data_IF_783787969871
#
_entry.id   IF_783787969871
#
_cell.length_a   1.000
_cell.length_b   1.000
_cell.length_c   1.000
_cell.angle_alpha   90.00
_cell.angle_beta   90.00
_cell.angle_gamma   90.00
#
_symmetry.space_group_name_H-M   'P 1'
#
loop_
_entity.id
_entity.type
_entity.pdbx_description
1 polymer ?
#
# COMPACT_ATOMS: atom_id res chain seq x y z
N UNK A 1 9.08 -8.03 13.36
CA UNK A 1 8.02 -8.50 14.66
C UNK A 1 8.52 -7.26 15.93
N UNK A 2 7.92 -6.47 16.42
CA UNK A 2 8.10 -5.45 17.33
C UNK A 2 7.65 -6.64 18.90
N UNK A 3 8.82 -6.93 19.43
CA UNK A 3 8.49 -7.33 21.22
C UNK A 3 7.30 -5.92 22.03
N UNK A 4 6.29 -6.90 22.45
CA UNK A 4 5.80 -5.94 23.88
C UNK A 4 5.85 -6.77 24.19
N UNK A 5 6.41 -6.48 25.93
CA UNK A 5 6.88 -7.39 27.27
C UNK A 5 7.42 -9.10 26.93
N UNK A 6 8.21 -8.87 26.00
CA UNK A 6 8.99 -10.12 25.75
C UNK A 6 8.47 -11.16 25.24
N UNK A 7 6.77 -11.26 24.40
CA UNK A 7 6.28 -12.40 23.91
C UNK A 7 6.42 -11.64 22.42
N UNK A 8 6.94 -12.57 21.75
CA UNK A 8 7.07 -12.50 19.93
C UNK A 8 5.66 -12.82 19.18
N UNK A 9 4.74 -12.15 18.99
CA UNK A 9 3.57 -12.15 18.46
C UNK A 9 3.89 -12.75 17.16
N UNK A 10 3.06 -13.41 16.13
CA UNK A 10 3.32 -13.43 14.61
C UNK A 10 2.39 -12.49 14.02
N UNK A 11 3.32 -11.94 13.32
CA UNK A 11 2.06 -10.57 11.91
C UNK A 11 0.85 -11.27 11.50
N UNK A 12 0.80 -12.81 11.11
CA UNK A 12 -0.45 -13.24 10.94
C UNK A 12 -0.87 -13.52 11.84
N UNK A 13 -0.95 -13.31 12.98
CA UNK A 13 -2.05 -13.71 14.03
C UNK A 13 -2.57 -12.53 13.92
N UNK A 14 -1.58 -11.32 14.14
CA UNK A 14 -2.52 -9.75 14.31
C UNK A 14 -3.49 -9.73 12.94
N UNK A 15 -2.61 -9.53 11.99
CA UNK A 15 -3.48 -9.41 10.73
C UNK A 15 -4.58 -10.12 10.55
N UNK A 16 -4.99 -11.37 10.92
CA UNK A 16 -5.93 -12.47 11.50
C UNK A 16 -6.80 -11.90 11.92
N UNK A 17 -6.84 -11.80 13.68
CA UNK A 17 -7.62 -11.10 14.68
C UNK A 17 -7.76 -9.19 13.99
N UNK A 18 -7.26 -8.48 13.21
CA UNK A 18 -7.97 -7.41 12.76
C UNK A 18 -8.90 -7.72 11.75
N UNK A 19 -8.65 -8.79 11.12
CA UNK A 19 -9.35 -9.05 9.85
C UNK A 19 -10.56 -9.78 10.23
N UNK A 20 -10.63 -10.42 11.63
CA UNK A 20 -11.39 -10.84 12.43
C UNK A 20 -12.54 -10.46 13.12
N UNK A 21 -11.92 -9.01 13.66
CA UNK A 21 -12.96 -7.67 14.45
C UNK A 21 -13.49 -7.19 13.10
N UNK A 22 -12.59 -6.46 12.49
CA UNK A 22 -13.51 -6.03 10.79
C UNK A 22 -14.45 -6.34 10.59
N UNK A 23 -14.63 -7.49 10.18
CA UNK A 23 -15.64 -8.50 10.27
C UNK A 23 -16.99 -9.00 10.57
N UNK A 24 -16.73 -9.31 12.51
CA UNK A 24 -17.69 -9.25 13.31
C UNK A 24 -17.95 -8.13 13.58
N UNK A 25 -17.58 -6.59 13.68
CA UNK A 25 -17.54 -5.34 13.90
C UNK A 25 -19.36 -4.86 12.83
N UNK A 26 -18.35 -5.20 11.15
CA UNK A 26 -19.58 -5.12 10.54
C UNK A 26 -21.09 -5.93 10.70
N UNK A 27 -20.71 -7.34 10.81
CA UNK A 27 -22.09 -7.75 10.56
C UNK A 27 -22.53 -7.91 12.30
N UNK A 28 -22.29 -6.79 13.14
CA UNK A 28 -22.81 -6.72 14.41
C UNK A 28 -23.54 -5.46 14.42
N UNK A 29 -22.75 -4.29 13.30
CA UNK A 29 -23.44 -2.73 12.73
C UNK A 29 -24.87 -3.12 12.60
N UNK A 30 -24.60 -4.47 10.98
CA UNK A 30 -26.01 -4.64 10.47
C UNK A 30 -26.87 -4.94 11.34
N UNK A 31 -26.98 -6.16 12.25
CA UNK A 31 -27.66 -6.42 13.18
C UNK A 31 -28.69 -5.33 14.18
N UNK A 32 -27.13 -4.24 14.78
CA UNK A 32 -27.98 -2.91 15.20
C UNK A 32 -28.64 -2.08 14.14
N UNK A 33 -28.58 -2.51 13.20
CA UNK A 33 -29.60 -1.66 12.54
C UNK A 33 -30.86 -2.57 11.54
N UNK A 34 -30.72 -3.40 12.18
CA UNK A 34 -31.94 -4.29 11.34
C UNK A 34 -31.99 -4.79 10.05
N UNK A 35 -30.53 -4.40 9.51
CA UNK A 35 -30.41 -5.41 8.58
C UNK A 35 -29.88 -6.59 8.20
N UNK A 36 -31.30 -7.28 7.34
CA UNK A 36 -30.86 -8.79 7.30
C UNK A 36 -29.73 -8.94 5.71
N UNK A 37 -28.56 -9.64 6.67
CA UNK A 37 -27.74 -9.73 6.08
C UNK A 37 -27.20 -11.44 6.21
N UNK A 38 -26.89 -12.28 5.18
CA UNK A 38 -26.76 -13.39 4.97
C UNK A 38 -25.30 -13.40 5.36
N UNK A 39 -24.36 -13.65 6.06
CA UNK A 39 -22.63 -13.47 6.23
C UNK A 39 -22.17 -14.51 5.22
N UNK A 40 -22.64 -15.37 4.90
CA UNK A 40 -22.12 -15.99 3.59
C UNK A 40 -22.50 -15.40 1.91
N UNK A 41 -23.03 -14.56 2.05
CA UNK A 41 -23.47 -13.96 0.77
C UNK A 41 -23.14 -12.61 0.61
N UNK A 42 -21.92 -12.03 1.45
CA UNK A 42 -20.83 -11.13 1.73
C UNK A 42 -19.61 -11.30 1.09
N UNK A 43 -19.50 -10.76 -0.28
CA UNK A 43 -17.97 -10.73 -0.88
C UNK A 43 -17.06 -10.08 -0.34
N UNK A 44 -15.76 -10.57 0.34
CA UNK A 44 -14.77 -9.57 0.98
C UNK A 44 -13.73 -9.45 0.35
N UNK A 45 -14.02 -8.14 0.09
CA UNK A 45 -12.71 -7.10 -0.69
C UNK A 45 -11.64 -6.79 0.30
N UNK A 46 -10.21 -7.68 -0.02
CA UNK A 46 -8.80 -6.67 1.21
C UNK A 46 -7.82 -5.58 -0.03
N UNK A 47 -7.71 -4.58 0.12
CA UNK A 47 -7.21 -4.25 -0.69
C UNK A 47 -5.17 -4.22 -0.43
N UNK A 48 -4.38 -4.18 -1.04
CA UNK A 48 -3.42 -4.12 -0.67
C UNK A 48 -2.50 -3.85 -1.87
N UNK A 49 -1.33 -3.40 -0.88
CA UNK A 49 -0.47 -2.15 -2.00
C UNK A 49 0.38 -3.10 -3.22
N UNK A 50 0.45 -2.68 -4.09
CA UNK A 50 0.78 -3.46 -5.62
C UNK A 50 2.34 -4.13 -5.76
N UNK A 51 3.10 -3.11 -5.07
CA UNK A 51 4.57 -3.94 -5.05
C UNK A 51 4.66 -4.72 -4.24
N UNK A 52 3.83 -5.45 -3.08
CA UNK A 52 4.21 -6.34 -2.53
C UNK A 52 4.47 -7.62 -3.56
N UNK A 53 4.91 -8.76 -3.42
CA UNK A 53 5.48 -9.63 -3.86
C UNK A 53 4.21 -10.81 -3.27
N UNK A 54 4.27 -11.59 -4.23
CA UNK A 54 3.10 -13.02 -4.16
C UNK A 54 3.11 -13.33 -3.04
N UNK A 55 4.00 -13.75 -2.36
CA UNK A 55 4.48 -14.19 -0.64
C UNK A 55 3.57 -13.03 0.17
N UNK A 56 3.45 -11.96 0.12
CA UNK A 56 3.30 -10.70 0.99
C UNK A 56 1.28 -11.08 0.39
N UNK A 57 1.61 -11.15 -0.48
CA UNK A 57 -0.14 -11.37 -1.40
C UNK A 57 -1.05 -12.69 -0.67
N UNK A 58 -0.22 -14.11 -0.71
CA UNK A 58 -0.44 -15.06 -0.19
C UNK A 58 -0.65 -14.97 1.15
N UNK A 59 0.32 -14.55 2.03
CA UNK A 59 -0.24 -13.78 3.60
C UNK A 59 -1.24 -13.55 3.62
N UNK A 60 -1.67 -12.38 3.12
CA UNK A 60 -3.24 -12.18 3.39
C UNK A 60 -4.19 -12.81 3.07
N UNK A 61 -4.21 -13.68 2.11
CA UNK A 61 -5.39 -15.07 1.79
C UNK A 61 -5.19 -15.70 2.61
N UNK A 62 -3.79 -16.36 3.47
CA UNK A 62 -3.97 -17.37 4.69
C UNK A 62 -4.72 -16.56 5.78
N UNK A 63 -4.45 -15.54 5.86
CA UNK A 63 -4.81 -14.65 7.53
C UNK A 63 -6.14 -14.35 7.05
N UNK A 64 -6.97 -14.33 6.08
CA UNK A 64 -7.97 -13.62 6.17
C UNK A 64 -9.09 -15.42 6.07
N UNK A 65 -8.11 -16.32 5.28
CA UNK A 65 -9.07 -17.36 5.86
C UNK A 65 -8.73 -18.07 6.99
N UNK A 66 -7.85 -17.84 7.91
CA UNK A 66 -8.20 -18.09 9.19
C UNK A 66 -9.04 -17.40 9.94
N UNK A 67 -9.51 -15.90 9.33
CA UNK A 67 -10.52 -15.31 10.05
C UNK A 67 -12.17 -15.62 9.75
N UNK A 68 -12.03 -16.98 8.81
CA UNK A 68 -13.26 -17.55 8.50
C UNK A 68 -14.19 -16.59 7.68
N UNK A 69 -12.78 -16.23 6.38
CA UNK A 69 -13.31 -15.21 5.30
C UNK A 69 -13.07 -16.75 4.28
N UNK A 70 -14.23 -17.38 3.78
CA UNK A 70 -13.86 -18.63 2.60
C UNK A 70 -13.49 -17.95 1.68
N UNK A 71 -13.11 -18.59 0.85
CA UNK A 71 -11.69 -18.42 -0.83
C UNK A 71 -12.83 -17.63 -1.96
N UNK A 72 -14.22 -18.45 -1.69
CA UNK A 72 -15.00 -17.82 -2.81
C UNK A 72 -15.67 -16.78 -2.30
N UNK A 73 -15.63 -16.51 -1.11
CA UNK A 73 -16.59 -15.05 -0.26
C UNK A 73 -15.04 -13.66 -0.67
N UNK A 74 -14.03 -14.39 -1.08
CA UNK A 74 -12.69 -13.26 -0.71
C UNK A 74 -12.07 -12.66 -2.31
N UNK A 75 -11.47 -12.03 -2.52
CA UNK A 75 -10.80 -11.29 -3.46
C UNK A 75 -10.15 -10.44 -3.09
N UNK A 76 -8.91 -10.00 -3.40
CA UNK A 76 -7.23 -8.91 -3.49
C UNK A 76 -7.54 -7.97 -4.39
N UNK A 77 -7.56 -6.77 -3.94
CA UNK A 77 -7.57 -6.12 -5.48
C UNK A 77 -6.64 -4.74 -4.56
N UNK A 78 -5.51 -4.47 -6.19
CA UNK A 78 -4.17 -3.49 -5.80
C UNK A 78 -4.94 -2.01 -5.37
N UNK A 79 -4.63 -1.19 -4.23
CA UNK A 79 -4.65 -0.20 -3.55
C UNK A 79 -4.69 0.65 -4.87
N UNK A 80 -4.17 0.73 -5.88
CA UNK A 80 -3.96 1.99 -6.76
C UNK A 80 -5.15 1.18 -8.46
N UNK A 81 -5.22 0.20 -8.34
CA UNK A 81 -6.25 -0.29 -8.89
C UNK A 81 -7.66 0.44 -8.22
N UNK A 82 -7.98 0.09 -7.35
CA UNK A 82 -9.25 0.36 -6.68
C UNK A 82 -9.30 2.08 -6.50
N UNK A 83 -8.47 2.95 -6.11
CA UNK A 83 -7.96 3.75 -6.58
C UNK A 83 -8.39 4.38 -8.07
N UNK A 84 -7.87 3.85 -8.51
CA UNK A 84 -8.55 4.16 -10.11
C UNK A 84 -9.85 4.12 -10.42
N UNK A 85 -10.57 2.77 -9.98
CA UNK A 85 -11.99 2.53 -10.18
C UNK A 85 -13.13 3.52 -9.46
N UNK A 86 -12.55 4.52 -8.24
CA UNK A 86 -13.54 5.17 -7.47
C UNK A 86 -13.23 6.75 -8.27
N UNK A 87 -11.89 6.81 -8.54
CA UNK A 87 -11.76 8.08 -9.11
C UNK A 87 -12.67 8.58 -10.70
N UNK A 88 -12.67 7.17 -11.05
CA UNK A 88 -13.87 7.56 -12.75
C UNK A 88 -14.86 7.97 -12.27
N UNK A 89 -15.51 7.54 -10.83
CA UNK A 89 -16.86 8.10 -10.39
C UNK A 89 -17.50 8.97 -10.10
N UNK A 90 -16.42 10.09 -9.88
CA UNK A 90 -16.03 11.36 -8.76
C UNK A 90 -16.82 11.81 -9.79
N UNK A 91 -17.72 12.88 -10.12
CA UNK A 91 -18.31 14.54 -10.51
C UNK A 91 -16.95 15.58 -10.45
N UNK A 92 -16.79 15.96 -11.35
CA UNK A 92 -15.32 17.28 -12.16
C UNK A 92 -15.24 17.89 -10.72
N UNK A 93 -16.44 18.25 -9.80
CA UNK A 93 -16.77 18.99 -8.94
C UNK A 93 -15.84 18.47 -7.55
N UNK A 94 -15.82 17.00 -7.31
CA UNK A 94 -15.26 16.63 -6.46
C UNK A 94 -13.88 16.60 -6.17
N UNK A 95 -13.09 17.21 -7.18
CA UNK A 95 -11.65 17.41 -6.98
C UNK A 95 -11.17 18.74 -6.73
N UNK A 96 -9.57 18.99 -5.48
CA UNK A 96 -9.55 20.08 -4.59
C UNK A 96 -8.83 20.81 -6.16
N UNK A 97 -8.99 22.44 -6.13
CA UNK A 97 -8.44 22.77 -6.82
C UNK A 97 -8.61 23.96 -8.36
N UNK A 98 -9.86 23.67 -8.62
CA UNK A 98 -10.28 24.18 -9.98
C UNK A 98 -11.93 24.83 -10.10
N UNK A 99 -11.96 26.22 -10.64
CA UNK A 99 -13.33 26.33 -11.19
C UNK A 99 -13.94 25.64 -12.26
N UNK A 100 -15.42 25.73 -12.21
CA UNK A 100 -16.67 25.30 -12.41
C UNK A 100 -16.44 25.27 -14.56
N UNK A 101 -15.83 25.74 -14.80
CA UNK A 101 -15.88 25.22 -16.50
C UNK A 101 -14.97 24.29 -17.08
N UNK A 102 -14.20 23.68 -16.44
CA UNK A 102 -13.74 22.78 -16.99
C UNK A 102 -14.44 21.01 -17.49
N UNK A 103 -15.05 20.72 -18.21
CA UNK A 103 -16.03 19.94 -18.74
C UNK A 103 -14.74 18.48 -18.12
N UNK A 104 -14.32 17.99 -17.59
CA UNK A 104 -13.38 16.47 -17.35
C UNK A 104 -14.26 15.37 -18.40
N UNK A 105 -13.32 15.71 -20.23
CA UNK A 105 -13.57 15.10 -20.68
C UNK A 105 -13.14 13.89 -20.26
N UNK A 106 -12.47 13.26 -19.20
CA UNK A 106 -11.50 12.52 -18.84
C UNK A 106 -11.05 11.64 -19.61
N UNK A 107 -12.19 10.69 -19.61
CA UNK A 107 -12.13 8.84 -20.15
C UNK A 107 -12.40 8.59 -21.37
N UNK A 108 -12.18 9.66 -22.49
CA UNK A 108 -13.00 8.84 -23.77
C UNK A 108 -11.57 7.13 -24.28
N UNK A 109 -11.95 6.45 -24.76
CA UNK A 109 -11.34 5.15 -24.95
C UNK A 109 -9.78 5.64 -25.22
N UNK A 110 -8.93 5.01 -24.74
CA UNK A 110 -7.38 5.78 -25.10
C UNK A 110 -6.35 6.72 -24.66
N UNK A 111 -7.66 7.11 -23.64
CA UNK A 111 -7.05 8.22 -22.34
C UNK A 111 -6.37 7.81 -21.82
N UNK A 112 -4.63 7.72 -21.21
CA UNK A 112 -3.74 7.73 -20.43
C UNK A 112 -3.94 8.67 -18.68
N UNK A 113 -3.59 7.54 -18.11
CA UNK A 113 -3.81 8.65 -16.43
C UNK A 113 -3.05 7.77 -15.74
N UNK A 114 -2.18 8.72 -15.08
CA UNK A 114 -1.45 8.53 -14.02
C UNK A 114 -2.49 8.35 -12.50
N UNK A 115 -1.52 6.83 -11.59
CA UNK A 115 -2.37 7.08 -10.13
C UNK A 115 -1.44 7.21 -9.12
N UNK A 116 -0.95 8.34 -8.33
CA UNK A 116 -0.41 7.87 -7.53
C UNK A 116 -0.63 8.20 -6.22
N UNK A 117 -0.74 6.75 -5.28
CA UNK A 117 -1.01 6.22 -4.15
C UNK A 117 0.01 6.46 -3.31
N UNK A 118 -0.11 7.89 -2.43
CA UNK A 118 0.94 8.20 -1.50
C UNK A 118 0.25 8.16 -0.53
N UNK A 119 0.51 6.43 0.73
CA UNK A 119 0.20 6.69 1.77
C UNK A 119 1.23 6.85 2.80
N UNK A 120 1.73 5.24 3.24
CA UNK A 120 2.86 5.91 4.02
C UNK A 120 4.08 5.09 3.31
N UNK A 121 3.78 4.25 1.79
CA UNK A 121 4.80 4.28 0.28
C UNK A 121 4.29 5.18 -0.42
N UNK A 122 5.10 5.72 -1.40
CA UNK A 122 4.68 6.03 -2.57
C UNK A 122 4.58 5.01 -3.34
N UNK A 123 3.52 4.96 -4.62
CA UNK A 123 3.22 4.37 -5.78
C UNK A 123 2.73 4.62 -7.17
N UNK A 124 3.46 4.94 -7.61
CA UNK A 124 3.25 5.12 -9.36
C UNK A 124 2.56 4.24 -10.33
N UNK A 125 1.60 4.65 -10.67
CA UNK A 125 0.71 3.41 -11.70
C UNK A 125 0.14 4.00 -12.86
N UNK A 126 0.72 3.64 -14.28
CA UNK A 126 0.04 4.22 -15.42
C UNK A 126 -1.10 2.82 -15.51
N UNK A 127 -2.14 3.85 -16.05
CA UNK A 127 -3.15 3.28 -16.85
C UNK A 127 -3.58 3.50 -18.19
N UNK A 128 -4.32 2.85 -19.12
CA UNK A 128 -4.75 2.89 -20.21
C UNK A 128 -6.01 2.71 -20.35
N UNK A 129 -7.33 3.79 -20.51
CA UNK A 129 -8.61 3.73 -20.72
C UNK A 129 -8.76 2.93 -22.12
N UNK A 130 -9.57 1.69 -22.09
CA UNK A 130 -10.34 1.24 -22.60
C UNK A 130 -11.76 1.30 -23.21
N UNK A 131 -12.19 0.86 -22.04
CA UNK A 131 -13.86 1.29 -22.58
C UNK A 131 -14.56 2.38 -21.12
N UNK A 132 -15.55 3.49 -21.74
CA UNK A 132 -15.97 4.11 -20.68
C UNK A 132 -17.38 3.62 -20.30
N UNK A 133 -17.83 2.82 -21.13
CA UNK A 133 -19.26 1.98 -20.96
C UNK A 133 -18.97 0.77 -19.83
N UNK A 134 -18.07 0.30 -19.72
CA UNK A 134 -17.35 -1.44 -18.97
C UNK A 134 -17.09 -0.69 -18.21
N UNK A 135 -16.21 0.46 -17.72
CA UNK A 135 -15.29 0.78 -16.66
C UNK A 135 -13.85 -0.35 -16.83
N UNK A 136 -13.15 -0.24 -18.36
CA UNK A 136 -11.97 -1.32 -18.71
C UNK A 136 -10.84 -0.55 -18.69
N UNK A 137 -10.21 -0.94 -17.73
CA UNK A 137 -8.42 -0.55 -18.17
C UNK A 137 -7.41 -1.72 -18.44
N UNK A 138 -6.49 -1.24 -18.85
CA UNK A 138 -5.29 -2.07 -19.12
C UNK A 138 -3.49 -1.32 -18.18
N UNK A 139 -3.02 -1.84 -17.62
CA UNK A 139 -1.78 -1.83 -16.60
C UNK A 139 -1.03 -1.26 -17.70
N UNK A 140 -0.69 -0.49 -17.88
CA UNK A 140 0.57 -0.09 -19.23
C UNK A 140 2.16 -0.32 -18.85
N UNK A 141 2.31 0.34 -17.33
CA UNK A 141 3.41 0.36 -17.40
C UNK A 141 3.59 1.02 -15.54
N UNK A 142 4.07 0.17 -14.74
CA UNK A 142 5.06 0.21 -12.94
C UNK A 142 5.75 0.98 -13.15
N UNK A 143 5.30 2.51 -12.89
CA UNK A 143 6.83 3.01 -13.23
C UNK A 143 8.05 3.32 -11.62
N UNK A 144 7.47 2.15 -10.85
CA UNK A 144 7.88 2.30 -9.49
C UNK A 144 7.25 3.17 -8.36
N UNK A 145 8.20 3.02 -7.04
CA UNK A 145 7.36 2.98 -5.97
C UNK A 145 8.30 2.67 -4.92
N UNK A 146 8.60 3.53 -3.65
CA UNK A 146 9.25 3.51 -2.63
C UNK A 146 8.77 4.06 -1.44
N UNK A 147 9.29 4.38 -0.49
CA UNK A 147 9.39 4.50 1.10
C UNK A 147 9.88 6.32 1.44
N UNK A 148 9.14 6.79 0.48
CA UNK A 148 8.42 8.44 0.12
C UNK A 148 7.41 8.56 0.84
N UNK A 149 6.87 8.19 1.20
CA UNK A 149 5.71 8.37 1.64
C UNK A 149 5.12 8.82 3.04
N UNK A 150 4.06 9.16 3.59
CA UNK A 150 4.08 9.41 5.08
C UNK A 150 4.85 8.78 6.14
N UNK A 151 5.41 7.69 5.64
CA UNK A 151 6.62 6.96 6.72
C UNK A 151 8.01 7.42 6.87
N UNK A 152 8.25 8.04 5.37
CA UNK A 152 9.49 8.97 5.89
C UNK A 152 9.49 10.29 6.61
N UNK A 153 8.04 10.72 7.07
CA UNK A 153 8.29 12.33 7.43
C UNK A 153 8.07 11.39 8.87
N UNK A 154 7.35 10.36 9.14
CA UNK A 154 7.36 9.93 10.87
C UNK A 154 8.76 9.21 11.04
N UNK A 155 9.72 8.68 10.05
CA UNK A 155 11.07 8.36 10.61
C UNK A 155 11.80 9.96 10.65
N UNK A 156 11.54 10.76 9.56
CA UNK A 156 12.13 12.49 9.91
C UNK A 156 12.02 12.49 11.26
N UNK A 157 10.90 12.72 11.74
CA UNK A 157 10.51 13.09 13.34
C UNK A 157 11.27 12.59 14.16
N UNK A 158 10.90 10.98 14.22
CA UNK A 158 11.71 10.26 15.08
C UNK A 158 13.68 10.66 15.06
N UNK A 159 13.88 11.12 14.02
CA UNK A 159 15.32 11.73 13.95
C UNK A 159 15.31 13.24 15.05
N UNK A 160 14.30 13.64 14.56
CA UNK A 160 14.28 14.79 15.26
C UNK A 160 14.37 14.74 16.26
N UNK A 161 13.67 14.11 17.44
CA UNK A 161 13.44 13.60 18.53
C UNK A 161 14.81 13.26 18.71
N UNK A 162 15.42 12.21 17.62
CA UNK A 162 16.72 11.74 18.63
C UNK A 162 17.60 12.63 18.84
N UNK A 163 18.27 13.74 17.73
CA UNK A 163 18.86 14.98 17.65
C UNK A 163 18.21 15.71 18.68
N UNK A 164 17.45 16.10 19.26
CA UNK A 164 16.97 16.58 20.04
C UNK A 164 16.78 16.15 21.44
N UNK A 165 16.98 15.38 21.44
CA UNK A 165 16.86 14.70 23.45
C UNK A 165 18.01 13.83 23.53
N UNK A 166 18.88 12.99 22.26
CA UNK A 166 19.89 12.36 22.40
C UNK A 166 19.18 10.88 21.99
N UNK A 167 19.85 9.87 21.68
CA UNK A 167 19.17 8.24 21.35
C UNK A 167 19.04 7.81 22.83
N UNK A 168 19.66 7.70 23.92
CA UNK A 168 19.80 7.26 25.11
C UNK A 168 18.20 7.24 25.66
N UNK A 169 18.15 9.05 25.82
CA UNK A 169 16.90 9.33 26.26
C UNK A 169 15.57 8.73 26.25
N UNK A 170 15.78 8.85 24.28
CA UNK A 170 14.57 8.45 23.56
C UNK A 170 14.41 6.73 24.11
N UNK A 171 15.12 5.93 23.82
CA UNK A 171 15.50 4.60 24.16
C UNK A 171 14.51 4.47 25.57
N UNK A 172 15.31 4.97 26.74
CA UNK A 172 14.59 5.10 27.78
C UNK A 172 12.86 5.28 27.92
N UNK A 173 12.91 6.54 27.05
CA UNK A 173 11.37 7.15 27.22
C UNK A 173 10.39 6.14 26.60
N UNK A 174 10.98 5.62 25.19
CA UNK A 174 10.24 4.50 24.80
C UNK A 174 10.17 3.16 25.69
N UNK A 175 11.25 2.83 26.73
CA UNK A 175 10.82 1.36 27.64
C UNK A 175 10.06 1.77 28.82
N UNK A 176 10.18 3.02 29.44
CA UNK A 176 9.67 3.10 30.39
C UNK A 176 8.08 3.88 30.72
N UNK A 177 7.82 4.85 29.36
CA UNK A 177 6.94 6.00 29.06
C UNK A 177 6.42 5.90 27.82
N UNK A 178 5.66 4.26 27.84
CA UNK A 178 5.75 4.06 26.10
C UNK A 178 4.59 4.44 25.71
N UNK A 179 3.44 4.49 26.92
CA UNK A 179 1.96 5.07 26.85
C UNK A 179 2.12 6.61 26.20
N UNK A 180 2.99 7.43 27.12
CA UNK A 180 2.91 8.81 26.36
C UNK A 180 3.71 9.09 25.42
N UNK A 181 4.74 8.21 24.90
CA UNK A 181 5.94 7.65 23.80
C UNK A 181 4.72 7.55 22.26
N UNK A 182 3.61 6.69 22.92
CA UNK A 182 2.44 6.44 21.78
C UNK A 182 1.45 7.37 21.56
N UNK A 183 1.27 7.94 22.64
CA UNK A 183 -0.03 9.12 22.40
C UNK A 183 1.42 10.74 21.80
N UNK A 184 2.36 10.65 21.87
CA UNK A 184 3.22 11.44 21.25
C UNK A 184 3.10 11.23 19.80
N UNK A 185 3.28 10.49 19.12
CA UNK A 185 3.69 9.76 18.28
C UNK A 185 1.91 9.27 17.30
N UNK A 186 0.71 9.48 18.26
CA UNK A 186 -0.35 9.08 17.38
C UNK A 186 -0.71 10.79 17.04
N UNK A 187 -0.40 12.13 17.96
CA UNK A 187 -0.92 13.04 17.65
C UNK A 187 0.10 14.04 16.52
N UNK A 188 1.37 13.57 16.77
CA UNK A 188 2.24 13.31 15.52
C UNK A 188 1.45 13.33 14.27
N UNK A 189 0.89 11.79 14.10
CA UNK A 189 0.68 11.21 13.07
C UNK A 189 -1.43 12.19 12.30
N UNK A 190 -1.66 12.57 13.69
CA UNK A 190 -2.93 13.21 13.43
C UNK A 190 -2.80 14.63 12.43
N UNK A 191 -1.58 15.40 13.12
CA UNK A 191 -1.32 16.68 12.82
C UNK A 191 -0.49 16.37 10.97
N UNK A 192 -0.21 15.86 10.78
CA UNK A 192 0.42 15.31 9.52
C UNK A 192 -0.54 15.30 8.91
N UNK A 193 -1.66 14.34 9.02
CA UNK A 193 -3.06 14.10 8.37
C UNK A 193 -4.33 15.45 8.08
N UNK A 194 -4.13 16.26 9.29
CA UNK A 194 -4.77 17.30 9.05
C UNK A 194 -3.80 18.57 8.50
N UNK A 195 -2.72 18.92 7.88
CA UNK A 195 -2.23 19.57 7.65
C UNK A 195 -2.31 19.83 6.29
N UNK A 196 -2.80 21.44 6.15
CA UNK A 196 -2.88 22.00 4.79
C UNK A 196 -1.48 22.76 4.46
N UNK A 197 -1.52 22.71 3.35
CA UNK A 197 -0.28 23.43 2.56
C UNK A 197 -0.83 25.21 2.86
N UNK A 198 0.46 25.99 3.33
CA UNK A 198 -0.13 27.36 4.15
C UNK A 198 -0.74 27.99 5.11
N UNK A 199 -0.38 26.10 5.67
CA UNK A 199 -0.61 26.82 7.53
C UNK A 199 0.22 26.80 8.02
N UNK A 200 0.61 28.48 8.36
CA UNK A 200 1.58 28.83 9.13
C UNK A 200 2.72 27.77 10.21
N UNK A 201 1.91 27.18 10.96
CA UNK A 201 2.63 26.43 12.28
C UNK A 201 1.80 25.18 12.24
N UNK A 202 2.64 24.17 12.65
CA UNK A 202 2.26 22.83 13.18
C UNK A 202 2.90 22.85 14.78
N UNK A 203 2.05 22.97 15.49
CA UNK A 203 2.19 22.94 17.09
C UNK A 203 2.18 20.99 18.03
N UNK A 204 3.71 20.71 18.25
CA UNK A 204 3.89 19.74 18.41
C UNK A 204 4.42 19.76 19.83
N UNK A 205 3.32 19.10 20.55
CA UNK A 205 3.48 18.71 22.35
C UNK A 205 4.46 17.82 22.83
N UNK A 206 5.17 18.10 23.71
CA UNK A 206 5.85 17.14 24.58
C UNK A 206 5.52 16.75 25.85
N UNK A 207 5.23 15.82 26.07
CA UNK A 207 5.01 15.00 27.32
C UNK A 207 5.87 15.51 28.36
N UNK A 208 4.97 15.57 29.16
CA UNK A 208 6.03 15.63 30.74
C UNK A 208 7.06 15.37 31.04
N UNK A 209 6.42 13.93 30.77
CA UNK A 209 7.25 12.73 31.26
C UNK A 209 8.69 12.48 30.14
N UNK A 210 8.48 13.18 29.09
CA UNK A 210 9.80 13.51 27.94
C UNK A 210 10.40 14.30 28.32
N UNK A 211 10.04 15.51 28.79
CA UNK A 211 10.58 16.67 29.55
C UNK A 211 11.57 16.66 30.62
N UNK A 212 10.67 16.09 31.71
CA UNK A 212 11.43 15.53 32.98
C UNK A 212 12.30 14.53 32.58
N UNK A 213 12.15 13.41 32.27
CA UNK A 213 13.68 12.54 31.43
C UNK A 213 14.58 13.20 30.80
N UNK A 214 14.68 14.20 29.91
CA UNK A 214 15.79 15.10 29.60
C UNK A 214 16.37 15.73 30.25
N UNK A 215 15.63 16.81 31.37
CA UNK A 215 16.20 17.11 32.38
C UNK A 215 16.96 16.44 33.04
N UNK A 216 16.63 15.26 33.85
CA UNK A 216 17.05 14.28 34.69
C UNK A 216 18.47 14.06 33.89
N UNK A 217 18.51 13.56 32.60
CA UNK A 217 19.43 13.12 31.77
C UNK A 217 20.45 13.55 31.10
N UNK A 218 20.10 15.20 30.89
CA UNK A 218 21.07 16.42 30.18
C UNK A 218 21.35 17.40 30.75
N UNK A 219 20.88 17.73 31.56
CA UNK A 219 20.45 18.48 33.16
C UNK A 219 20.37 20.34 31.98
N UNK A 220 19.34 19.68 30.98
CA UNK A 220 19.05 20.96 30.37
C UNK A 220 17.47 20.80 29.64
N UNK A 221 16.80 21.81 29.48
CA UNK A 221 15.28 21.64 29.43
C UNK A 221 15.38 21.56 28.05
N UNK A 222 13.93 20.65 27.63
CA UNK A 222 13.74 20.59 25.67
C UNK A 222 13.74 21.27 25.49
N UNK A 223 13.10 22.65 25.84
CA UNK A 223 12.56 23.96 25.54
C UNK A 223 13.59 24.79 25.05
N UNK A 224 15.11 24.53 25.90
CA UNK A 224 16.49 25.08 25.30
C UNK A 224 16.93 24.51 24.23
N UNK A 225 16.63 23.00 24.00
CA UNK A 225 17.30 22.40 22.75
C UNK A 225 16.63 23.05 21.62
N UNK A 226 15.41 23.04 21.85
CA UNK A 226 14.11 23.36 20.74
C UNK A 226 14.85 24.43 20.00
N UNK A 227 15.19 25.49 20.83
CA UNK A 227 15.33 27.01 20.49
C UNK A 227 16.81 26.95 19.83
N UNK A 228 17.87 26.15 20.19
CA UNK A 228 19.46 25.94 19.70
C UNK A 228 19.00 24.87 18.12
N UNK A 229 18.00 24.46 18.18
CA UNK A 229 17.79 23.66 16.48
C UNK A 229 17.46 24.18 15.58
N UNK A 230 17.92 23.46 14.71
CA UNK A 230 17.31 23.93 12.98
C UNK A 230 16.59 23.63 12.53
N UNK A 231 15.57 22.94 13.11
CA UNK A 231 14.22 22.26 12.28
C UNK A 231 12.82 23.35 12.50
N UNK A 232 13.02 24.59 12.04
CA UNK A 232 12.49 25.07 12.27
C UNK A 232 10.81 25.18 10.54
N UNK A 233 11.93 25.27 9.51
CA UNK A 233 11.19 24.85 8.35
C UNK A 233 11.37 23.80 7.51
N UNK A 234 9.92 23.41 6.63
CA UNK A 234 9.70 22.67 5.74
C UNK A 234 8.53 22.21 5.55
N UNK A 235 8.21 22.46 3.92
CA UNK A 235 7.27 22.24 3.44
C UNK A 235 7.09 21.39 2.29
N UNK A 236 6.43 19.80 2.23
CA UNK A 236 6.70 18.79 1.61
C UNK A 236 5.97 17.85 0.66
N UNK A 237 6.27 17.51 -0.45
CA UNK A 237 5.32 16.48 -1.18
C UNK A 237 4.61 17.05 -2.24
N UNK A 238 3.67 17.92 -2.09
CA UNK A 238 2.87 18.37 -3.06
C UNK A 238 3.13 18.97 -3.51
N UNK A 239 3.92 19.64 -2.95
CA UNK A 239 4.62 21.10 -4.13
C UNK A 239 5.85 20.11 -4.67
N UNK A 240 6.12 19.28 -4.78
CA UNK A 240 7.34 18.62 -5.37
C UNK A 240 6.94 18.02 -6.48
N UNK A 241 5.66 17.55 -6.32
CA UNK A 241 4.40 16.61 -7.10
C UNK A 241 4.24 17.41 -8.34
N UNK A 242 3.76 19.24 -7.64
CA UNK A 242 3.54 19.59 -8.78
C UNK A 242 4.63 20.72 -9.74
N UNK A 243 5.84 20.64 -9.04
CA UNK A 243 7.16 21.31 -9.45
C UNK A 243 7.44 19.88 -10.50
N UNK A 244 7.61 19.01 -10.32
CA UNK A 244 8.09 17.81 -10.61
C UNK A 244 7.57 17.68 -12.43
N UNK A 245 6.23 18.04 -12.42
CA UNK A 245 5.02 17.78 -13.27
C UNK A 245 4.26 18.74 -13.89
N UNK A 246 4.85 20.15 -14.33
CA UNK A 246 4.09 21.25 -14.54
C UNK A 246 2.68 21.32 -16.24
N UNK A 247 3.33 20.68 -16.51
CA UNK A 247 2.30 19.86 -17.78
C UNK A 247 1.20 19.34 -17.59
N UNK A 248 1.17 18.02 -15.87
CA UNK A 248 0.38 17.40 -15.89
C UNK A 248 -0.63 18.01 -14.71
N UNK A 249 -1.80 17.52 -15.28
CA UNK A 249 -3.70 18.06 -14.57
C UNK A 249 -2.98 17.04 -13.11
N UNK A 250 -2.87 17.34 -11.56
CA UNK A 250 -3.14 16.74 -10.90
C UNK A 250 -4.51 16.63 -10.20
N UNK A 251 -5.17 15.18 -10.16
CA UNK A 251 -6.64 15.18 -9.57
C UNK A 251 -5.96 14.69 -7.94
N UNK A 252 -6.79 15.28 -7.32
CA UNK A 252 -6.72 14.76 -5.67
C UNK A 252 -8.62 14.57 -5.11
N UNK A 253 -9.05 13.49 -5.25
CA UNK A 253 -9.86 12.85 -4.43
C UNK A 253 -10.12 13.71 -3.00
N UNK A 254 -11.39 14.45 -2.76
CA UNK A 254 -11.81 14.35 -1.15
C UNK A 254 -11.67 13.16 -0.60
N UNK A 255 -10.65 13.25 -0.04
CA UNK A 255 -10.47 11.69 1.00
C UNK A 255 -9.55 10.68 0.35
N UNK A 256 -8.19 10.69 0.63
CA UNK A 256 -7.43 9.51 -0.97
C UNK A 256 -7.69 8.20 0.11
N UNK A 257 -7.66 7.83 0.80
CA UNK A 257 -8.25 6.96 1.93
C UNK A 257 -8.94 5.99 1.62
N UNK A 258 -10.12 6.95 1.62
CA UNK A 258 -11.61 6.65 1.55
C UNK A 258 -11.60 6.43 -0.13
N UNK A 259 -11.24 6.89 -0.72
CA UNK A 259 -11.05 6.51 -2.36
C UNK A 259 -10.81 5.20 -2.40
N UNK A 260 -9.66 4.46 -2.06
CA UNK A 260 -9.52 2.73 -2.09
C UNK A 260 -10.46 2.04 -1.65
N UNK A 261 -10.94 2.25 -0.56
CA UNK A 261 -12.36 1.44 -0.15
C UNK A 261 -13.66 2.22 -0.97
N UNK A 262 -13.94 2.76 -1.21
CA UNK A 262 -14.71 3.24 -2.32
C UNK A 262 -14.70 2.13 -3.61
N UNK A 263 -13.53 2.36 -3.97
CA UNK A 263 -13.01 1.35 -5.28
C UNK A 263 -13.04 -0.23 -5.11
N UNK A 264 -12.52 -0.25 -3.99
CA UNK A 264 -12.56 -2.07 -3.56
C UNK A 264 -13.83 -2.33 -3.64
N UNK A 265 -14.97 -1.54 -2.51
CA UNK A 265 -16.28 -2.04 -3.39
C UNK A 265 -17.11 -2.15 -4.50
N UNK A 266 -16.55 -0.84 -5.31
CA UNK A 266 -17.30 -1.29 -6.68
C UNK A 266 -16.94 -2.22 -7.05
N UNK A 267 -15.34 -2.46 -7.25
CA UNK A 267 -14.46 -3.51 -8.23
C UNK A 267 -15.00 -4.94 -7.55
N UNK A 268 -15.54 -5.32 -6.01
CA UNK A 268 -16.24 -6.23 -5.74
C UNK A 268 -17.79 -6.76 -6.29
N UNK A 269 -18.39 -5.83 -6.74
CA UNK A 269 -19.75 -5.47 -7.56
C UNK A 269 -19.19 -5.92 -8.69
N UNK A 270 -17.92 -5.57 -9.53
CA UNK A 270 -17.80 -6.54 -11.13
C UNK A 270 -16.13 -5.96 -11.04
N UNK A 271 -15.69 -7.62 -10.67
CA UNK A 271 -14.41 -8.14 -10.63
C UNK A 271 -13.67 -7.37 -12.39
N UNK A 272 -14.07 -7.78 -13.46
CA UNK A 272 -13.95 -7.65 -14.62
C UNK A 272 -13.66 -6.51 -15.19
N UNK A 273 -13.98 -5.05 -14.20
CA UNK A 273 -13.19 -4.04 -14.03
C UNK A 273 -12.10 -3.82 -14.82
N UNK A 274 -10.71 -4.53 -14.08
CA UNK A 274 -9.83 -4.72 -14.46
C UNK A 274 -9.27 -6.11 -15.20
N UNK A 275 -8.72 -5.53 -16.93
CA UNK A 275 -8.92 -6.31 -17.75
C UNK A 275 -7.53 -6.97 -18.16
N UNK A 276 -6.40 -6.75 -17.51
CA UNK A 276 -5.30 -7.04 -17.46
C UNK A 276 -4.45 -6.75 -15.99
N UNK A 277 -3.25 -7.36 -16.45
CA UNK A 277 -2.14 -6.81 -15.25
C UNK A 277 -0.88 -7.07 -15.86
N UNK A 278 0.16 -6.39 -15.28
CA UNK A 278 1.08 -6.39 -15.66
C UNK A 278 2.34 -7.44 -14.70
N UNK A 279 2.79 -8.46 -14.76
CA UNK A 279 3.33 -9.39 -14.15
C UNK A 279 5.01 -8.99 -13.38
N UNK A 280 4.97 -8.92 -12.26
CA UNK A 280 5.68 -8.93 -11.20
C UNK A 280 7.03 -9.59 -11.54
N UNK A 281 7.17 -10.75 -11.92
CA UNK A 281 8.18 -11.76 -11.90
C UNK A 281 7.77 -12.15 -13.25
N UNK A 282 9.20 -12.96 -13.37
CA UNK A 282 8.83 -14.37 -14.49
C UNK A 282 8.44 -15.39 -14.20
N UNK A 283 7.23 -16.16 -14.12
CA UNK A 283 6.53 -17.16 -13.99
C UNK A 283 7.00 -17.94 -14.77
N UNK A 284 7.05 -19.37 -14.25
CA UNK A 284 7.70 -20.75 -14.98
C UNK A 284 7.70 -21.83 -13.88
N UNK A 285 8.09 -23.02 -15.03
CA UNK A 285 7.94 -24.50 -13.85
C UNK A 285 9.26 -25.05 -14.44
N UNK A 286 9.72 -25.67 -13.75
CA UNK A 286 11.14 -26.66 -13.96
C UNK A 286 10.57 -27.85 -14.48
N UNK A 287 11.01 -28.18 -16.09
CA UNK A 287 11.29 -29.38 -16.47
C UNK A 287 12.05 -30.02 -16.83
N UNK A 288 12.05 -31.39 -16.36
CA UNK A 288 12.96 -32.28 -17.51
C UNK A 288 12.65 -32.04 -19.10
N UNK A 289 13.91 -31.69 -19.93
CA UNK A 289 13.75 -32.21 -21.56
C UNK A 289 14.97 -32.70 -21.94
N UNK A 290 15.03 -33.31 -23.15
CA UNK A 290 15.49 -33.68 -23.81
C UNK A 290 16.80 -33.37 -24.10
N UNK A 291 18.34 -33.69 -24.00
CA UNK A 291 19.34 -33.18 -23.47
C UNK A 291 20.07 -32.32 -24.79
N UNK A 292 20.43 -31.21 -25.11
CA UNK A 292 21.33 -31.19 -26.22
C UNK A 292 23.04 -31.02 -25.98
N UNK A 293 23.26 -31.25 -26.58
CA UNK A 293 24.73 -31.31 -26.27
C UNK A 293 25.16 -29.38 -26.64
N UNK A 294 26.42 -28.74 -26.11
CA UNK A 294 26.23 -27.54 -26.63
C UNK A 294 25.23 -26.23 -26.18
N UNK A 295 24.05 -26.84 -25.78
CA UNK A 295 22.90 -25.78 -25.50
C UNK A 295 22.45 -25.87 -23.68
N UNK A 296 22.88 -26.99 -23.39
CA UNK A 296 22.75 -27.46 -22.01
C UNK A 296 24.07 -27.75 -21.44
N UNK A 297 23.87 -27.07 -20.17
CA UNK A 297 25.08 -27.19 -18.90
C UNK A 297 25.35 -28.92 -18.62
N UNK A 298 26.48 -29.26 -19.12
CA UNK A 298 26.70 -30.86 -18.78
C UNK A 298 26.11 -30.99 -17.20
N UNK A 299 26.41 -30.04 -16.25
CA UNK A 299 26.22 -30.75 -14.94
C UNK A 299 24.55 -31.29 -14.76
N UNK A 300 24.03 -30.66 -15.62
CA UNK A 300 22.16 -31.09 -15.70
C UNK A 300 22.00 -31.89 -16.16
N UNK A 301 22.81 -32.93 -16.89
CA UNK A 301 22.79 -34.08 -17.91
C UNK A 301 22.39 -35.23 -16.96
N UNK A 302 21.64 -36.09 -17.30
CA UNK A 302 21.35 -37.17 -16.79
C UNK A 302 20.71 -38.53 -17.54
N UNK A 303 20.64 -39.40 -17.02
CA UNK A 303 20.28 -40.64 -18.16
C UNK A 303 19.13 -41.00 -17.06
N UNK A 304 17.92 -41.29 -18.23
CA UNK A 304 16.59 -41.97 -18.15
C UNK A 304 15.92 -42.57 -19.39
N UNK A 305 15.48 -43.84 -19.16
CA UNK A 305 14.98 -44.54 -19.79
C UNK A 305 16.21 -44.77 -21.47
N UNK A 306 17.48 -45.01 -20.93
CA UNK A 306 18.67 -45.24 -22.54
C UNK A 306 18.54 -43.72 -23.16
N UNK A 307 17.69 -42.67 -22.64
CA UNK A 307 17.63 -41.08 -23.14
C UNK A 307 18.55 -40.50 -22.77
N UNK A 308 19.15 -39.38 -22.41
CA UNK A 308 19.66 -38.27 -21.71
C UNK A 308 18.91 -37.36 -22.08
N UNK A 309 18.56 -36.43 -20.82
CA UNK A 309 17.67 -35.24 -20.29
C UNK A 309 18.72 -34.18 -19.54
N UNK A 310 18.44 -32.93 -19.47
CA UNK A 310 18.37 -31.70 -18.42
C UNK A 310 17.43 -31.84 -17.82
N UNK A 311 17.97 -31.93 -16.35
CA UNK A 311 17.19 -31.55 -15.62
C UNK A 311 17.00 -29.90 -15.23
N UNK A 312 16.20 -29.24 -14.66
CA UNK A 312 15.64 -28.01 -14.41
C UNK A 312 15.83 -27.08 -15.55
N UNK A 313 15.34 -27.24 -16.51
CA UNK A 313 15.42 -26.34 -17.75
C UNK A 313 14.12 -25.63 -17.12
N UNK A 314 14.35 -24.24 -16.99
CA UNK A 314 12.96 -23.26 -16.63
C UNK A 314 12.08 -22.97 -17.91
N UNK A 315 10.90 -23.35 -17.91
CA UNK A 315 10.15 -23.25 -19.07
C UNK A 315 9.32 -21.95 -18.18
N UNK A 316 9.43 -20.47 -19.10
CA UNK A 316 8.73 -19.52 -19.31
C UNK A 316 7.49 -19.52 -19.50
N UNK A 317 6.40 -19.22 -18.46
CA UNK A 317 5.01 -19.50 -18.54
C UNK A 317 4.28 -17.64 -18.87
N UNK A 318 4.97 -17.11 -17.84
CA UNK A 318 4.60 -15.61 -18.14
C UNK A 318 5.73 -14.95 -17.92
N UNK A 319 5.89 -13.87 -18.44
CA UNK A 319 7.04 -13.13 -19.03
C UNK A 319 7.30 -11.49 -17.98
N UNK A 320 8.24 -11.22 -16.81
CA UNK A 320 7.98 -9.60 -16.35
C UNK A 320 8.10 -9.03 -16.97
N UNK A 321 7.12 -8.03 -16.67
CA UNK A 321 6.57 -6.84 -17.63
C UNK A 321 5.89 -7.03 -18.77
N UNK A 322 5.33 -8.75 -18.58
CA UNK A 322 4.24 -8.50 -19.99
C UNK A 322 2.98 -8.29 -18.77
N UNK A 323 2.07 -7.74 -19.89
CA UNK A 323 0.49 -7.77 -19.83
C UNK A 323 -0.31 -8.85 -20.19
N UNK A 324 -1.10 -9.07 -19.53
CA UNK A 324 -1.34 -10.82 -18.95
C UNK A 324 -2.86 -10.17 -18.94
N UNK A 325 -4.14 -10.58 -19.55
CA UNK A 325 -5.13 -10.52 -19.11
C UNK A 325 -5.54 -11.60 -18.49
N UNK A 326 -6.61 -10.95 -17.41
CA UNK A 326 -7.05 -11.58 -16.42
C UNK A 326 -7.91 -13.04 -16.77
N UNK A 327 -7.57 -14.47 -16.77
CA UNK A 327 -7.98 -15.18 -16.29
C UNK A 327 -6.78 -16.33 -17.73
N UNK A 328 -6.54 -15.88 -18.38
CA UNK A 328 -5.11 -16.73 -19.24
C UNK A 328 -4.72 -17.83 -18.24
N UNK A 329 -4.97 -18.59 -19.29
CA UNK A 329 -4.01 -20.08 -18.57
C UNK A 329 -2.83 -20.64 -19.88
N UNK A 330 -1.60 -20.62 -19.60
CA UNK A 330 -0.53 -21.05 -20.26
C UNK A 330 -0.38 -22.41 -20.48
N UNK A 331 -1.34 -23.29 -21.19
CA UNK A 331 -0.71 -24.61 -21.29
C UNK A 331 0.52 -25.29 -21.74
N UNK A 332 1.13 -26.16 -21.30
CA UNK A 332 2.31 -27.03 -21.68
C UNK A 332 2.08 -27.46 -22.89
N UNK A 333 2.64 -27.25 -23.95
CA UNK A 333 2.44 -27.85 -25.18
C UNK A 333 3.62 -29.11 -25.49
#
# INVERSE_FOLDING_TARGET
>A
MSEINGKAISAKLVIKLAIQFLRTHLLDQFKQRNIGVNPDEIKWIITVPAIWNDACKQFMRDAAEEAGIHGDMFSIVYEPEAASVYARLLPVESFAGRNKTTILRTFDPGTKFIVVDAGGNVELWTFLLKSCSELKFEIIHKVGGGSWGGEIVNENYRIVLTKLVGGPVLQQFKREQGADYNEMMRDFERKKKTYKLGSETVIIRFPVSLKDLTTDSMNCSIDSLINESTFKESDVLQDAVRKAFPKLEVFVPVDGGLSVLKGAVIYGHNPNIVASRVCNYTYGISLSVPFKNRVHPESKRYSWDNEEWCREKFHVCFKADSVVTIGTINKLK
#
